data_IF_152351716103
#
_entry.id   IF_152351716103
#
_cell.length_a   1.000
_cell.length_b   1.000
_cell.length_c   1.000
_cell.angle_alpha   90.00
_cell.angle_beta   90.00
_cell.angle_gamma   90.00
#
_symmetry.space_group_name_H-M   'P 1'
#
loop_
_entity.id
_entity.type
_entity.pdbx_description
1 polymer ?
#
# COMPACT_ATOMS: atom_id res chain seq x y z
N UNK A 1 -7.61 29.92 17.81
CA UNK A 1 -5.91 30.02 17.48
C UNK A 1 -6.27 31.39 16.56
N UNK A 2 -4.83 32.25 16.58
CA UNK A 2 -4.83 33.35 15.33
C UNK A 2 -4.09 33.17 15.04
N UNK A 3 -4.34 33.09 13.00
CA UNK A 3 -3.49 33.06 12.30
C UNK A 3 -2.72 33.51 11.76
N UNK A 4 -1.59 34.24 11.03
CA UNK A 4 -0.91 34.92 10.65
C UNK A 4 -0.51 34.91 8.92
N UNK A 5 -0.75 33.72 8.65
CA UNK A 5 -0.67 32.82 7.60
C UNK A 5 -1.94 33.08 6.36
N UNK A 6 -1.91 32.66 5.19
CA UNK A 6 -3.20 32.85 4.21
C UNK A 6 -3.54 30.89 4.47
N UNK A 7 -2.51 30.50 4.28
CA UNK A 7 -2.04 28.64 4.60
C UNK A 7 -1.79 28.39 5.96
N UNK A 8 -3.06 27.32 6.66
CA UNK A 8 -2.55 26.74 7.78
C UNK A 8 -3.17 24.99 7.53
N UNK A 9 -1.77 24.51 7.44
CA UNK A 9 -2.17 23.26 7.49
C UNK A 9 -2.12 22.41 9.14
N UNK A 10 -3.22 21.35 9.26
CA UNK A 10 -3.10 20.53 10.48
C UNK A 10 -2.62 19.04 10.07
N UNK A 11 -1.58 18.87 10.33
CA UNK A 11 -1.56 17.57 10.49
C UNK A 11 -1.68 16.32 12.03
N UNK A 12 -1.66 14.95 11.80
CA UNK A 12 -1.53 14.40 12.91
C UNK A 12 -1.08 12.87 12.46
N UNK A 13 -0.76 12.21 13.53
CA UNK A 13 -0.30 10.75 12.88
C UNK A 13 -0.99 9.53 12.92
N UNK A 14 -2.38 10.12 12.34
CA UNK A 14 -3.17 8.87 11.93
C UNK A 14 -4.82 9.50 11.38
N UNK A 15 -5.63 8.39 10.46
CA UNK A 15 -6.82 8.56 10.96
C UNK A 15 -7.72 8.67 12.57
N UNK A 16 -8.86 9.25 11.97
CA UNK A 16 -9.57 9.74 13.69
C UNK A 16 -8.82 10.65 14.56
N UNK A 17 -7.47 11.13 14.34
CA UNK A 17 -6.69 11.65 14.94
C UNK A 17 -7.40 13.50 15.39
N UNK A 18 -8.60 14.09 14.77
CA UNK A 18 -9.36 14.95 15.30
C UNK A 18 -9.10 16.38 14.28
N UNK A 19 -7.95 15.85 13.19
CA UNK A 19 -7.55 17.34 11.87
C UNK A 19 -8.75 17.70 11.80
N UNK A 20 -9.91 17.05 10.70
CA UNK A 20 -10.91 17.24 10.21
C UNK A 20 -12.04 18.39 11.65
N UNK A 21 -12.46 18.06 13.06
CA UNK A 21 -12.37 18.37 13.84
C UNK A 21 -12.01 19.79 14.41
N UNK A 22 -10.29 19.71 14.12
CA UNK A 22 -9.64 21.11 14.21
C UNK A 22 -9.31 21.89 13.30
N UNK A 23 -9.83 21.83 12.24
CA UNK A 23 -10.39 22.50 11.04
C UNK A 23 -11.84 23.33 10.92
N UNK A 24 -12.56 22.57 11.44
CA UNK A 24 -13.75 23.40 11.18
C UNK A 24 -13.77 24.08 12.59
N UNK A 25 -13.40 24.26 14.12
CA UNK A 25 -13.55 24.68 14.78
C UNK A 25 -12.56 25.54 14.82
N UNK A 26 -11.58 25.99 14.01
CA UNK A 26 -10.63 26.98 13.58
C UNK A 26 -11.71 27.64 12.38
N UNK A 27 -12.13 27.42 11.44
CA UNK A 27 -12.90 28.15 10.99
C UNK A 27 -14.16 28.66 11.21
N UNK A 28 -14.84 27.96 12.30
CA UNK A 28 -15.71 29.01 13.02
C UNK A 28 -15.63 30.06 13.76
N UNK A 29 -14.10 30.04 14.55
CA UNK A 29 -13.65 30.80 14.94
C UNK A 29 -13.19 32.28 14.18
N UNK A 30 -12.64 32.24 12.72
CA UNK A 30 -12.38 32.95 11.93
C UNK A 30 -13.30 33.67 11.43
N UNK A 31 -14.59 32.66 11.03
CA UNK A 31 -16.08 33.25 10.67
C UNK A 31 -16.26 34.43 11.76
N UNK A 32 -16.57 33.98 13.13
CA UNK A 32 -16.58 35.10 14.50
C UNK A 32 -16.25 36.36 14.28
N UNK A 33 -14.98 36.29 13.85
CA UNK A 33 -13.85 37.51 13.73
C UNK A 33 -13.76 38.11 12.18
N UNK A 34 -15.13 37.66 11.46
CA UNK A 34 -14.97 38.43 10.34
C UNK A 34 -13.99 37.99 8.91
N UNK A 35 -13.04 36.63 9.13
CA UNK A 35 -12.11 36.11 8.36
C UNK A 35 -13.11 35.24 7.51
N UNK A 36 -13.17 35.37 5.80
CA UNK A 36 -13.44 34.40 5.46
C UNK A 36 -12.61 33.11 5.13
N UNK A 37 -12.80 32.25 5.67
CA UNK A 37 -11.61 31.35 5.49
C UNK A 37 -12.41 29.51 4.94
N UNK A 38 -11.93 29.37 4.19
CA UNK A 38 -12.22 27.80 3.15
C UNK A 38 -11.21 26.69 4.30
N UNK A 39 -11.51 25.42 3.46
CA UNK A 39 -11.51 24.24 3.83
C UNK A 39 -11.00 23.49 2.80
N UNK A 40 -9.63 22.77 2.45
CA UNK A 40 -9.48 21.97 1.88
C UNK A 40 -8.49 20.43 2.74
N UNK A 41 -8.85 19.26 1.98
CA UNK A 41 -8.28 18.29 2.73
C UNK A 41 -7.20 18.13 1.66
N UNK A 42 -5.74 17.90 1.82
CA UNK A 42 -5.00 17.43 0.85
C UNK A 42 -4.94 15.53 1.20
N UNK A 43 -4.92 14.89 0.36
CA UNK A 43 -5.36 13.28 -0.25
C UNK A 43 -4.04 13.15 -1.17
N UNK A 44 -3.33 12.22 -1.15
CA UNK A 44 -2.25 11.61 -1.72
C UNK A 44 -3.50 10.39 -2.68
N UNK A 45 -4.19 9.98 -2.12
CA UNK A 45 -5.40 9.00 -3.40
C UNK A 45 -6.80 9.23 -2.97
N UNK A 46 -7.98 8.53 -3.75
CA UNK A 46 -7.33 8.36 -5.05
C UNK A 46 -7.26 9.74 -5.72
N UNK A 47 -6.62 9.39 -7.12
CA UNK A 47 -6.48 10.24 -7.89
C UNK A 47 -8.06 10.74 -8.78
N UNK A 48 -8.26 11.69 -8.94
CA UNK A 48 -9.79 12.06 -9.22
C UNK A 48 -10.04 11.83 -10.43
N UNK A 49 -8.64 12.35 -11.48
CA UNK A 49 -9.27 12.63 -12.64
C UNK A 49 -8.43 11.24 -13.56
N UNK A 50 -8.46 10.48 -12.81
CA UNK A 50 -8.17 8.64 -13.34
C UNK A 50 -9.10 8.05 -13.16
N UNK A 51 -9.27 7.15 -14.47
CA UNK A 51 -10.57 6.16 -14.35
C UNK A 51 -10.30 5.46 -12.68
N UNK A 52 -11.57 5.17 -12.86
CA UNK A 52 -12.30 4.31 -11.63
C UNK A 52 -11.27 2.88 -11.15
N UNK A 53 -11.48 2.92 -12.47
CA UNK A 53 -10.47 1.23 -12.81
C UNK A 53 -8.78 1.04 -12.59
N UNK A 54 -8.79 2.88 -12.85
CA UNK A 54 -7.25 2.87 -12.73
C UNK A 54 -6.26 1.91 -12.38
N UNK A 55 -5.23 1.67 -12.46
CA UNK A 55 -4.31 0.03 -11.78
C UNK A 55 -3.99 1.14 -10.29
N UNK A 56 -3.52 2.41 -10.69
CA UNK A 56 -2.78 3.35 -9.52
C UNK A 56 -3.99 3.58 -8.46
N UNK A 57 -5.55 3.96 -8.88
CA UNK A 57 -6.45 4.12 -8.13
C UNK A 57 -6.90 2.77 -7.28
N UNK A 58 -6.82 1.08 -8.20
CA UNK A 58 -6.39 0.07 -7.35
C UNK A 58 -5.60 -0.59 -6.90
N UNK A 59 -4.53 0.16 -6.81
CA UNK A 59 -3.46 0.29 -5.41
C UNK A 59 -3.64 0.80 -4.36
N UNK A 60 -4.55 1.83 -4.55
CA UNK A 60 -4.77 2.94 -3.19
C UNK A 60 -5.94 1.33 -2.40
N UNK A 61 -6.98 1.10 -3.23
CA UNK A 61 -7.43 0.23 -2.50
C UNK A 61 -7.24 -0.84 -1.85
N UNK A 62 -5.84 -1.41 -2.89
CA UNK A 62 -5.25 -2.98 -2.20
C UNK A 62 -4.61 -2.23 -0.86
N UNK A 63 -3.98 -0.71 -0.43
CA UNK A 63 -3.27 -0.30 0.35
C UNK A 63 -4.20 -0.03 1.87
N UNK A 64 -5.56 0.53 1.24
CA UNK A 64 -6.50 0.38 1.97
C UNK A 64 -7.29 -0.66 2.46
N UNK A 65 -7.31 -1.78 2.16
CA UNK A 65 -8.33 -3.30 2.71
C UNK A 65 -8.95 -3.25 3.97
N UNK A 66 -7.61 -3.03 4.85
CA UNK A 66 -8.28 -3.41 6.29
C UNK A 66 -9.30 -2.03 6.75
N UNK A 67 -9.17 -1.03 5.79
CA UNK A 67 -10.03 0.20 6.54
C UNK A 67 -10.99 0.07 5.80
N UNK A 68 -11.69 -0.49 5.15
CA UNK A 68 -12.78 -0.56 4.16
C UNK A 68 -12.76 0.75 2.92
N UNK A 69 -11.92 1.08 2.75
CA UNK A 69 -12.09 2.38 1.69
C UNK A 69 -12.19 1.74 0.25
N UNK A 70 -13.16 2.12 -0.39
CA UNK A 70 -13.59 1.68 -1.61
C UNK A 70 -13.78 2.83 -2.58
N UNK A 71 -13.14 2.91 -3.97
CA UNK A 71 -13.31 3.91 -4.89
C UNK A 71 -14.70 4.17 -5.25
N UNK A 72 -15.34 5.40 -5.52
CA UNK A 72 -16.23 5.16 -6.22
C UNK A 72 -16.49 6.88 -7.04
N UNK A 73 -17.35 6.98 -8.36
CA UNK A 73 -17.82 7.96 -8.84
C UNK A 73 -18.50 8.63 -7.69
N UNK A 74 -17.78 10.16 -7.78
CA UNK A 74 -18.24 11.12 -6.91
C UNK A 74 -19.67 11.57 -7.33
N UNK A 75 -21.38 10.92 -6.81
CA UNK A 75 -21.98 11.56 -7.09
C UNK A 75 -22.91 13.11 -7.42
N UNK A 76 -22.09 13.76 -6.43
CA UNK A 76 -22.51 15.28 -6.20
C UNK A 76 -21.70 16.06 -7.27
N UNK A 77 -20.32 15.55 -7.33
CA UNK A 77 -19.67 16.02 -7.97
C UNK A 77 -19.90 15.95 -10.19
N UNK A 78 -20.53 14.91 -10.44
CA UNK A 78 -20.55 14.37 -11.52
C UNK A 78 -22.54 15.41 -11.54
N UNK A 79 -23.51 15.44 -10.68
CA UNK A 79 -24.73 16.24 -10.34
C UNK A 79 -24.27 17.77 -10.68
N UNK A 80 -22.99 18.26 -10.14
CA UNK A 80 -22.94 19.81 -10.01
C UNK A 80 -22.43 20.21 -10.89
N UNK A 81 -21.45 19.32 -12.00
CA UNK A 81 -20.71 19.64 -13.38
C UNK A 81 -21.05 18.90 -14.35
N UNK A 82 -21.28 17.61 -14.33
CA UNK A 82 -21.59 16.89 -15.35
C UNK A 82 -20.59 16.22 -15.58
N UNK A 83 -19.45 16.35 -14.63
CA UNK A 83 -17.93 15.58 -15.45
C UNK A 83 -17.66 14.54 -14.04
N UNK A 84 -16.79 13.13 -14.36
CA UNK A 84 -16.73 12.21 -13.41
C UNK A 84 -15.69 12.08 -12.78
N UNK A 85 -15.78 12.14 -11.18
CA UNK A 85 -14.29 12.42 -10.15
C UNK A 85 -14.50 10.79 -9.53
N UNK A 86 -13.27 10.74 -9.31
CA UNK A 86 -13.01 9.16 -8.48
C UNK A 86 -12.57 10.13 -6.93
N UNK A 87 -13.30 9.47 -6.06
CA UNK A 87 -13.35 9.36 -4.96
C UNK A 87 -13.31 8.52 -3.74
N UNK A 88 -13.40 8.39 -2.39
CA UNK A 88 -13.49 6.80 -1.80
C UNK A 88 -14.70 7.31 -1.00
N UNK A 89 -15.76 5.75 -0.54
CA UNK A 89 -17.07 6.37 -0.24
C UNK A 89 -16.85 7.45 1.65
N UNK A 90 -15.85 7.02 2.12
CA UNK A 90 -16.38 7.60 3.24
C UNK A 90 -16.30 9.54 3.50
N UNK A 91 -15.41 10.01 1.99
CA UNK A 91 -15.78 11.45 2.03
C UNK A 91 -16.87 11.59 1.52
N UNK A 92 -17.65 10.94 0.46
CA UNK A 92 -18.91 10.63 -0.29
C UNK A 92 -20.08 10.91 0.34
N UNK A 93 -19.61 9.50 1.61
CA UNK A 93 -20.93 9.50 3.10
C UNK A 93 -20.96 10.69 3.74
N UNK A 94 -20.15 11.38 4.11
CA UNK A 94 -19.58 12.14 5.09
C UNK A 94 -20.15 13.81 4.61
N UNK A 95 -19.80 13.90 3.12
CA UNK A 95 -19.96 14.99 2.56
C UNK A 95 -21.66 15.92 3.01
N UNK A 96 -22.83 15.35 2.36
CA UNK A 96 -23.69 16.22 3.05
C UNK A 96 -23.47 16.84 5.04
N UNK A 97 -23.05 16.11 5.82
CA UNK A 97 -22.90 16.63 7.02
C UNK A 97 -21.77 17.38 7.26
N UNK A 98 -20.90 17.60 6.41
CA UNK A 98 -19.63 18.70 6.06
C UNK A 98 -19.99 19.78 5.72
N UNK A 99 -21.04 19.93 4.50
CA UNK A 99 -22.05 20.66 3.49
C UNK A 99 -23.06 21.63 4.74
N UNK A 100 -23.88 20.90 5.52
CA UNK A 100 -24.57 21.61 6.42
C UNK A 100 -23.62 21.95 7.41
N UNK A 101 -22.40 21.42 7.71
CA UNK A 101 -21.94 22.23 9.40
C UNK A 101 -21.38 23.68 8.44
N UNK A 102 -21.17 23.74 6.86
CA UNK A 102 -20.23 24.70 6.33
C UNK A 102 -21.92 26.19 6.23
N UNK A 103 -22.83 25.65 5.64
CA UNK A 103 -23.61 26.61 5.82
C UNK A 103 -24.05 27.21 6.98
N UNK A 104 -23.99 26.47 8.50
CA UNK A 104 -24.54 27.07 9.48
C UNK A 104 -23.13 27.50 10.33
N UNK A 105 -22.07 27.43 9.89
CA UNK A 105 -20.42 28.23 9.76
C UNK A 105 -20.62 30.04 9.40
N UNK A 106 -21.09 29.41 8.01
CA UNK A 106 -20.65 30.65 6.57
C UNK A 106 -21.94 31.31 6.46
N UNK A 107 -23.39 30.38 6.47
CA UNK A 107 -24.95 30.85 5.91
C UNK A 107 -24.54 30.27 4.79
N UNK A 108 -23.75 29.71 3.99
CA UNK A 108 -23.85 28.78 2.29
C UNK A 108 -22.33 28.37 2.91
N UNK A 109 -22.53 26.74 1.65
CA UNK A 109 -20.95 26.52 1.59
C UNK A 109 -20.60 26.32 0.26
N UNK A 110 -19.48 26.78 0.00
CA UNK A 110 -18.81 27.30 -1.19
C UNK A 110 -18.46 25.92 -2.16
N UNK A 111 -19.06 24.62 -1.48
CA UNK A 111 -18.33 23.29 -1.88
C UNK A 111 -19.58 22.69 -2.50
N UNK A 112 -19.84 22.13 -3.66
CA UNK A 112 -21.13 21.57 -4.18
C UNK A 112 -20.04 19.81 -4.33
N UNK A 113 -19.67 19.62 -3.76
CA UNK A 113 -18.78 18.35 -3.80
C UNK A 113 -17.91 17.70 -2.90
N UNK A 114 -17.79 16.90 -2.24
CA UNK A 114 -16.39 16.23 -1.79
C UNK A 114 -14.78 16.69 -2.48
N UNK A 115 -15.22 16.15 -3.79
CA UNK A 115 -13.94 16.63 -4.97
C UNK A 115 -13.74 18.11 -4.70
N UNK A 116 -14.60 18.80 -4.53
CA UNK A 116 -14.02 20.74 -4.32
C UNK A 116 -13.23 20.85 -3.18
N UNK A 117 -13.27 20.28 -1.90
CA UNK A 117 -13.05 20.03 -0.79
C UNK A 117 -11.26 19.86 -0.77
N UNK A 118 -11.33 18.82 -1.74
CA UNK A 118 -9.27 17.85 -1.70
C UNK A 118 -9.17 17.54 -3.10
N UNK A 119 -8.78 17.35 -3.67
CA UNK A 119 -8.77 17.33 -4.93
C UNK A 119 -6.92 16.84 -5.15
N UNK A 120 -6.62 15.12 -5.42
CA UNK A 120 -5.35 14.91 -6.04
C UNK A 120 -5.28 14.90 -7.94
N UNK A 121 -4.69 15.96 -8.40
CA UNK A 121 -4.74 16.46 -9.78
C UNK A 121 -3.94 15.86 -10.26
N UNK A 122 -3.15 15.04 -9.20
CA UNK A 122 -1.32 14.25 -10.03
C UNK A 122 -1.21 13.08 -10.83
N UNK A 123 -2.77 12.97 -11.35
CA UNK A 123 -2.89 12.43 -12.96
C UNK A 123 -2.13 12.67 -14.18
N UNK A 124 -2.78 14.20 -13.92
CA UNK A 124 -1.65 15.07 -15.03
C UNK A 124 -0.41 15.52 -15.07
N UNK A 125 0.10 14.87 -14.24
CA UNK A 125 1.48 14.61 -13.82
C UNK A 125 2.25 13.74 -14.41
N UNK A 126 1.22 12.49 -15.09
CA UNK A 126 1.73 11.39 -15.35
C UNK A 126 2.68 11.28 -16.56
N UNK A 127 3.68 11.05 -17.11
CA UNK A 127 4.70 11.07 -18.19
C UNK A 127 4.59 9.52 -18.61
N UNK A 128 4.72 8.68 -17.66
CA UNK A 128 4.48 7.23 -18.76
C UNK A 128 3.30 6.20 -17.62
N UNK A 129 2.31 6.17 -18.49
CA UNK A 129 1.52 5.85 -17.65
C UNK A 129 1.63 3.81 -17.32
N UNK A 130 2.13 3.38 -18.83
CA UNK A 130 2.65 2.07 -18.51
C UNK A 130 3.60 1.92 -17.77
N UNK A 131 4.38 2.78 -16.90
CA UNK A 131 5.56 2.18 -15.87
C UNK A 131 4.35 2.23 -14.79
N UNK A 132 3.80 3.27 -14.19
CA UNK A 132 2.53 3.57 -13.51
C UNK A 132 1.84 2.39 -13.07
N UNK A 133 1.41 2.17 -14.31
CA UNK A 133 0.55 1.01 -14.07
C UNK A 133 1.11 -0.56 -13.65
N UNK A 134 1.99 -0.51 -14.01
CA UNK A 134 2.87 -1.92 -14.28
C UNK A 134 3.31 -1.64 -12.64
N UNK A 135 3.91 -0.64 -12.03
CA UNK A 135 4.10 -0.57 -10.72
C UNK A 135 3.16 -0.89 -10.01
N UNK A 136 2.06 -0.30 -10.14
CA UNK A 136 0.34 -0.26 -9.10
C UNK A 136 -0.36 -1.59 -9.69
N UNK A 137 0.11 -2.56 -10.47
CA UNK A 137 0.39 -4.37 -10.26
C UNK A 137 1.07 -4.77 -9.26
N UNK A 138 2.01 -4.31 -9.17
CA UNK A 138 3.47 -5.47 -8.59
C UNK A 138 2.85 -4.86 -6.80
N UNK A 139 2.38 -3.81 -6.69
CA UNK A 139 2.03 -3.10 -5.37
C UNK A 139 0.77 -4.22 -5.20
N UNK A 140 -0.17 -4.25 -6.05
CA UNK A 140 -1.21 -4.96 -5.64
C UNK A 140 -0.93 -6.49 -5.28
N UNK A 141 -0.30 -6.90 -5.88
CA UNK A 141 0.57 -8.83 -5.83
C UNK A 141 1.10 -8.39 -4.49
N UNK A 142 1.69 -7.45 -3.98
CA UNK A 142 2.47 -7.19 -2.71
C UNK A 142 2.00 -7.62 -1.50
N UNK A 143 0.88 -6.62 -1.68
CA UNK A 143 -0.33 -6.63 -0.76
C UNK A 143 -0.76 -7.41 -0.68
N UNK A 144 -1.34 -8.18 -1.39
CA UNK A 144 -2.05 -9.55 -1.32
C UNK A 144 -1.19 -10.89 -0.73
N UNK A 145 0.03 -11.06 -1.08
CA UNK A 145 1.53 -11.58 -0.58
C UNK A 145 1.32 -11.42 1.12
N UNK A 146 1.08 -10.30 1.29
CA UNK A 146 1.33 -9.77 2.88
C UNK A 146 0.14 -10.12 3.22
N UNK A 147 -0.87 -9.80 3.22
CA UNK A 147 -2.26 -10.40 3.55
C UNK A 147 -2.33 -11.82 3.72
N UNK A 148 -1.98 -12.47 2.91
CA UNK A 148 -1.46 -14.10 3.06
C UNK A 148 -0.97 -14.53 4.15
N UNK A 149 0.41 -13.79 4.21
CA UNK A 149 1.21 -14.11 5.28
C UNK A 149 0.65 -13.49 6.73
N UNK A 150 -0.02 -12.82 6.55
CA UNK A 150 -0.64 -12.27 8.11
C UNK A 150 -1.73 -13.18 8.49
N UNK A 151 -2.60 -13.44 7.47
CA UNK A 151 -3.62 -14.88 7.79
C UNK A 151 -2.90 -16.04 8.18
N UNK A 152 -1.65 -16.54 7.43
CA UNK A 152 -1.15 -17.51 8.04
C UNK A 152 -0.33 -17.18 9.51
N UNK A 153 -0.27 -16.06 9.89
CA UNK A 153 0.14 -16.00 11.60
C UNK A 153 -0.89 -15.80 12.20
N UNK A 154 -2.40 -16.23 11.84
CA UNK A 154 -3.14 -15.74 12.75
C UNK A 154 -3.00 -13.97 13.48
N UNK A 155 -2.60 -13.24 12.62
CA UNK A 155 -2.61 -11.77 12.70
C UNK A 155 -3.62 -11.12 11.66
N UNK A 156 -3.85 -11.70 10.88
CA UNK A 156 -5.53 -11.23 10.59
C UNK A 156 -6.79 -12.37 9.82
N UNK A 157 -7.69 -12.18 9.29
CA UNK A 157 -8.75 -12.72 8.74
C UNK A 157 -8.71 -12.94 7.52
N UNK A 158 -9.71 -13.96 7.05
CA UNK A 158 -9.57 -14.42 5.20
C UNK A 158 -10.12 -12.77 4.65
N UNK A 159 -10.97 -12.06 5.55
CA UNK A 159 -11.09 -10.90 4.95
C UNK A 159 -10.56 -9.76 3.86
N UNK A 160 -9.26 -9.59 4.31
CA UNK A 160 -8.70 -8.52 3.50
C UNK A 160 -7.87 -9.57 2.53
N UNK A 161 -7.93 -10.77 2.40
CA UNK A 161 -7.45 -11.81 1.51
C UNK A 161 -8.26 -11.63 0.32
N UNK A 162 -9.51 -12.00 0.73
CA UNK A 162 -10.82 -12.09 -0.61
C UNK A 162 -10.95 -10.71 -0.99
N UNK A 163 -10.44 -9.47 0.01
CA UNK A 163 -10.62 -8.36 -0.79
C UNK A 163 -9.65 -7.65 -1.89
N UNK A 164 -8.50 -8.30 -1.59
CA UNK A 164 -7.90 -7.83 -2.14
C UNK A 164 -7.66 -9.08 -3.67
N UNK A 165 -8.04 -10.28 -3.52
CA UNK A 165 -8.59 -11.06 -4.92
C UNK A 165 -9.41 -10.42 -5.68
N UNK A 166 -10.15 -9.62 -5.33
CA UNK A 166 -10.95 -9.35 -6.09
C UNK A 166 -10.14 -8.08 -6.78
N UNK A 167 -9.36 -7.25 -6.08
CA UNK A 167 -8.86 -6.05 -6.91
C UNK A 167 -7.55 -6.48 -7.81
N UNK A 168 -7.05 -8.01 -7.75
CA UNK A 168 -6.55 -8.36 -8.51
C UNK A 168 -7.18 -9.03 -9.55
N UNK A 169 -8.70 -9.42 -10.00
CA UNK A 169 -9.34 -9.38 -10.54
C UNK A 169 -9.59 -8.25 -11.42
N UNK A 170 -9.93 -6.54 -10.70
CA UNK A 170 -10.14 -5.82 -11.35
C UNK A 170 -8.99 -5.01 -11.75
N UNK A 171 -7.55 -5.47 -11.24
CA UNK A 171 -6.46 -4.69 -12.16
C UNK A 171 -5.75 -5.96 -12.98
N UNK A 172 -6.38 -6.85 -13.35
CA UNK A 172 -6.00 -8.27 -14.56
C UNK A 172 -4.58 -8.42 -13.75
N UNK A 173 -4.82 -9.03 -12.44
CA UNK A 173 -3.64 -9.02 -12.10
C UNK A 173 -3.24 -10.36 -11.48
N UNK A 174 -1.91 -11.32 -11.95
CA UNK A 174 -1.78 -12.88 -11.52
C UNK A 174 -0.52 -13.01 -11.17
N UNK A 175 -0.26 -13.91 -9.82
CA UNK A 175 0.93 -14.46 -9.73
C UNK A 175 2.27 -13.63 -10.75
N UNK A 176 2.16 -14.59 -11.87
CA UNK A 176 2.95 -14.55 -12.89
C UNK A 176 3.47 -13.17 -13.31
N UNK A 177 2.77 -12.28 -13.27
CA UNK A 177 3.82 -11.10 -13.66
C UNK A 177 4.60 -10.82 -12.72
N UNK A 178 5.19 -10.91 -11.76
CA UNK A 178 6.13 -11.12 -10.85
C UNK A 178 7.41 -12.46 -10.91
N UNK A 179 8.23 -12.52 -11.69
CA UNK A 179 9.36 -13.53 -12.21
C UNK A 179 9.78 -14.06 -10.97
N UNK A 180 9.93 -13.27 -9.92
CA UNK A 180 10.56 -14.00 -8.71
C UNK A 180 9.54 -14.88 -7.92
N UNK A 181 8.05 -14.89 -8.10
CA UNK A 181 7.25 -15.63 -7.26
C UNK A 181 7.08 -16.98 -7.99
N UNK A 182 7.61 -16.91 -9.67
CA UNK A 182 7.21 -18.11 -10.59
C UNK A 182 8.61 -18.90 -10.38
N UNK A 183 9.81 -18.24 -10.33
CA UNK A 183 11.09 -18.66 -9.24
C UNK A 183 11.21 -19.62 -8.78
N UNK A 184 10.79 -18.81 -7.72
CA UNK A 184 10.77 -19.05 -5.86
C UNK A 184 9.67 -20.79 -6.03
N UNK A 185 8.22 -20.67 -6.42
CA UNK A 185 8.00 -21.53 -6.71
C UNK A 185 8.63 -23.12 -7.42
N UNK A 186 9.01 -22.54 -8.51
CA UNK A 186 9.78 -23.73 -9.41
C UNK A 186 11.09 -24.23 -8.69
N UNK A 187 11.98 -23.54 -8.26
CA UNK A 187 13.04 -23.55 -6.72
C UNK A 187 12.39 -24.63 -6.01
N UNK A 188 11.18 -24.52 -5.25
CA UNK A 188 10.44 -24.84 -4.01
C UNK A 188 10.05 -26.24 -4.36
N UNK A 189 9.18 -26.48 -5.53
CA UNK A 189 9.30 -27.84 -6.15
C UNK A 189 10.48 -28.90 -6.32
N UNK A 190 11.19 -27.78 -7.23
CA UNK A 190 12.44 -28.98 -7.77
C UNK A 190 13.47 -29.55 -6.75
N UNK A 191 13.29 -28.62 -5.38
CA UNK A 191 13.81 -29.04 -3.93
C UNK A 191 13.35 -29.71 -3.03
N UNK A 192 12.26 -30.16 -2.93
CA UNK A 192 11.42 -30.34 -2.03
C UNK A 192 11.29 -29.63 -0.75
N UNK A 193 11.72 -28.64 -0.70
CA UNK A 193 11.40 -27.50 0.76
C UNK A 193 11.14 -25.82 0.32
N UNK A 194 11.22 -25.34 1.38
CA UNK A 194 11.31 -23.94 1.37
C UNK A 194 12.09 -22.98 0.15
N UNK A 195 12.20 -22.34 -0.28
CA UNK A 195 12.74 -21.56 -1.24
C UNK A 195 12.32 -20.06 -1.43
N UNK A 196 13.37 -19.21 -1.94
CA UNK A 196 12.78 -17.60 -2.47
C UNK A 196 13.81 -17.19 -3.40
N UNK A 197 12.99 -16.44 -4.02
CA UNK A 197 13.86 -15.90 -5.61
C UNK A 197 13.70 -14.14 -5.14
N UNK A 198 14.47 -13.64 -5.99
CA UNK A 198 14.82 -12.23 -5.38
C UNK A 198 14.81 -12.05 -7.33
N UNK A 199 14.45 -10.47 -7.97
CA UNK A 199 15.06 -9.78 -8.73
C UNK A 199 16.10 -8.70 -8.35
N UNK A 200 17.15 -8.77 -9.05
CA UNK A 200 18.26 -7.56 -9.44
C UNK A 200 17.94 -6.44 -9.99
N UNK A 201 18.44 -5.72 -9.61
CA UNK A 201 18.16 -4.56 -10.31
C UNK A 201 18.40 -4.44 -12.36
N UNK A 202 19.15 -4.96 -12.30
CA UNK A 202 19.54 -5.30 -13.59
C UNK A 202 19.15 -6.57 -14.27
N UNK A 203 17.76 -7.07 -13.65
CA UNK A 203 16.43 -8.11 -13.92
C UNK A 203 16.98 -9.48 -13.74
N UNK A 204 18.37 -9.81 -13.79
CA UNK A 204 18.26 -10.92 -13.13
C UNK A 204 17.53 -11.69 -11.87
N UNK A 205 16.84 -13.11 -12.50
CA UNK A 205 16.50 -13.65 -11.31
C UNK A 205 17.16 -14.11 -10.01
N UNK A 206 17.49 -14.86 -9.05
CA UNK A 206 18.39 -15.19 -8.24
C UNK A 206 17.53 -15.59 -7.42
N UNK A 207 17.64 -17.05 -6.94
CA UNK A 207 17.05 -18.29 -6.03
C UNK A 207 18.05 -18.59 -4.88
N UNK A 208 17.28 -18.64 -3.94
CA UNK A 208 17.67 -19.84 -2.60
C UNK A 208 16.76 -20.85 -2.12
N UNK A 209 17.32 -21.69 -1.82
CA UNK A 209 16.76 -22.68 -1.13
C UNK A 209 16.97 -23.05 0.31
N UNK A 210 16.49 -23.69 1.23
CA UNK A 210 16.55 -24.41 2.32
C UNK A 210 17.35 -25.28 2.19
N UNK A 211 18.57 -25.37 3.32
CA UNK A 211 19.46 -26.03 3.55
C UNK A 211 20.09 -26.34 4.91
N UNK A 212 20.73 -27.87 4.96
CA UNK A 212 20.45 -27.82 6.86
C UNK A 212 21.32 -26.89 7.29
N UNK A 213 22.00 -26.34 6.79
CA UNK A 213 22.94 -24.95 7.31
C UNK A 213 22.02 -23.42 7.22
N UNK A 214 21.58 -23.20 6.13
CA UNK A 214 21.09 -22.13 5.71
C UNK A 214 19.89 -22.00 5.20
N UNK A 215 18.53 -21.56 6.14
CA UNK A 215 17.42 -20.98 5.68
C UNK A 215 17.37 -20.35 4.22
N UNK A 216 15.89 -20.73 4.04
CA UNK A 216 15.92 -20.12 2.11
C UNK A 216 16.32 -18.84 2.11
N UNK A 217 15.69 -17.81 3.01
CA UNK A 217 15.99 -16.29 2.56
C UNK A 217 17.64 -15.76 2.90
N UNK A 218 18.00 -16.62 4.09
CA UNK A 218 19.75 -16.42 3.99
C UNK A 218 20.49 -16.76 2.91
N UNK A 219 20.28 -18.10 2.18
CA UNK A 219 20.42 -18.77 0.87
C UNK A 219 20.45 -17.55 -0.28
N UNK A 220 19.19 -16.76 -0.28
CA UNK A 220 18.88 -16.42 -1.30
C UNK A 220 19.62 -14.81 -1.60
N UNK A 221 20.01 -14.53 0.11
CA UNK A 221 20.68 -13.05 0.08
C UNK A 221 22.19 -13.45 -0.43
N UNK A 222 22.77 -14.25 0.40
CA UNK A 222 24.16 -14.84 -0.53
C UNK A 222 24.23 -14.98 -1.73
N UNK A 223 23.64 -15.35 -2.05
CA UNK A 223 23.80 -16.08 -3.65
C UNK A 223 23.20 -14.22 -4.35
N UNK A 224 22.25 -14.05 -3.90
CA UNK A 224 22.25 -12.07 -4.54
C UNK A 224 23.19 -11.60 -4.20
N UNK A 225 24.03 -11.32 -3.11
CA UNK A 225 25.90 -10.69 -3.28
C UNK A 225 26.67 -11.50 -4.29
N UNK A 226 26.76 -12.73 -4.06
CA UNK A 226 27.60 -13.26 -5.17
C UNK A 226 27.08 -12.61 -6.64
N UNK A 227 26.14 -12.98 -7.13
CA UNK A 227 25.46 -12.08 -8.43
C UNK A 227 25.79 -10.49 -8.22
N UNK A 228 25.68 -9.84 -7.70
CA UNK A 228 25.89 -8.44 -7.65
C UNK A 228 27.39 -8.14 -7.70
N UNK A 229 28.21 -8.92 -6.95
CA UNK A 229 29.53 -8.71 -6.63
C UNK A 229 30.59 -9.50 -7.60
N UNK A 230 29.72 -10.11 -8.98
CA UNK A 230 30.36 -10.88 -9.57
C UNK A 230 31.49 -12.00 -9.44
N UNK A 231 30.86 -12.41 -7.76
CA UNK A 231 31.65 -14.00 -7.41
C UNK A 231 30.71 -14.97 -7.91
N UNK A 232 31.64 -15.56 -8.22
CA UNK A 232 31.95 -17.38 -8.87
C UNK A 232 31.03 -18.38 -7.44
N UNK A 233 30.47 -19.37 -7.99
CA UNK A 233 29.88 -20.11 -7.03
C UNK A 233 30.36 -21.25 -6.38
N UNK A 234 31.37 -21.34 -6.63
CA UNK A 234 32.64 -21.72 -6.03
C UNK A 234 33.61 -21.13 -4.87
N UNK A 235 33.20 -19.93 -5.12
CA UNK A 235 33.42 -18.83 -3.70
C UNK A 235 32.69 -19.41 -2.29
N UNK A 236 32.76 -19.50 -1.20
CA UNK A 236 31.82 -19.54 -0.07
C UNK A 236 32.11 -18.29 0.54
N UNK A 237 31.39 -17.43 1.04
CA UNK A 237 31.63 -16.16 1.51
C UNK A 237 31.12 -16.24 3.23
N UNK A 238 30.96 -17.73 3.58
CA UNK A 238 31.37 -17.80 4.71
C UNK A 238 31.71 -18.90 5.21
N UNK A 239 33.01 -19.26 6.04
CA UNK A 239 33.62 -20.47 6.10
C UNK A 239 33.20 -21.62 7.08
N UNK A 240 33.28 -22.73 6.63
CA UNK A 240 32.60 -24.03 7.19
C UNK A 240 33.23 -23.81 8.76
N UNK A 241 34.27 -23.54 9.31
CA UNK A 241 34.47 -22.92 10.54
C UNK A 241 33.43 -22.22 11.55
N UNK A 242 33.06 -20.74 11.01
CA UNK A 242 31.98 -19.85 11.34
C UNK A 242 30.63 -20.61 11.14
N UNK A 243 30.30 -21.60 10.27
CA UNK A 243 29.12 -22.29 10.10
C UNK A 243 28.85 -23.50 10.96
N UNK A 244 30.06 -24.21 11.63
CA UNK A 244 29.38 -24.99 12.34
C UNK A 244 29.43 -24.94 14.08
N UNK A 245 29.68 -23.76 14.59
CA UNK A 245 28.69 -23.35 15.65
C UNK A 245 27.50 -23.58 15.76
N UNK A 246 27.25 -23.05 14.60
CA UNK A 246 25.53 -22.26 14.02
C UNK A 246 24.83 -23.70 13.39
N UNK A 247 25.63 -24.46 12.98
CA UNK A 247 24.91 -25.53 12.57
C UNK A 247 24.95 -26.94 13.95
N UNK A 248 25.37 -26.81 14.72
CA UNK A 248 24.94 -27.67 16.06
C UNK A 248 24.78 -26.91 16.97
N UNK A 249 23.90 -25.46 17.13
CA UNK A 249 22.85 -24.81 17.87
C UNK A 249 21.62 -24.96 16.75
N UNK A 250 21.35 -24.88 15.44
CA UNK A 250 20.30 -25.13 14.88
C UNK A 250 19.73 -26.94 15.53
N UNK A 251 20.96 -27.47 14.91
CA UNK A 251 20.37 -29.09 15.26
C UNK A 251 20.14 -29.25 16.70
N UNK A 252 20.68 -28.85 17.57
CA UNK A 252 20.26 -28.37 19.10
C UNK A 252 18.72 -28.24 19.29
N UNK A 253 18.70 -27.16 18.58
CA UNK A 253 17.08 -26.62 18.68
C UNK A 253 16.22 -27.11 18.06
N UNK A 254 16.43 -27.98 16.90
CA UNK A 254 15.39 -28.71 16.38
C UNK A 254 15.22 -29.92 17.13
N UNK A 255 15.68 -30.62 17.73
CA UNK A 255 15.56 -31.73 18.83
C UNK A 255 14.92 -31.09 20.44
N UNK A 256 14.90 -29.98 20.47
CA UNK A 256 14.63 -29.18 22.01
C UNK A 256 13.41 -28.70 22.04
N UNK A 257 13.17 -28.07 21.11
CA UNK A 257 12.09 -26.71 20.49
C UNK A 257 11.03 -27.71 19.72
N UNK A 258 9.28 -27.89 20.04
CA UNK A 258 8.61 -28.21 18.96
C UNK A 258 9.00 -27.04 17.79
N UNK A 259 8.98 -27.61 16.32
CA UNK A 259 9.12 -26.50 15.61
C UNK A 259 7.29 -26.05 15.30
N UNK A 260 7.80 -24.59 15.42
CA UNK A 260 6.53 -24.14 14.85
C UNK A 260 5.96 -24.13 13.18
N UNK A 261 5.50 -25.15 12.87
CA UNK A 261 5.50 -25.98 11.47
C UNK A 261 4.25 -26.76 11.42
N UNK A 262 3.59 -26.64 11.96
CA UNK A 262 2.21 -26.97 12.06
C UNK A 262 1.33 -26.31 11.99
#
# INVERSE_FOLDING_TARGET
METTHPLVVVTAPGPGSGKMATCLSQLYHDYKRGIAAGYAKFETFPIWNLPLKHPVNLAYEAATADLNDVNMIDPFHLEAYGKTAVNYNRDVEIFPVLNAIFEKIQGTSPYQSPTDMGVNMVGNCICDDAVCCAASRMEILRRYYTACVERLRGKAGDEPVRKLELVMQQASVTPDICPAVSAALLKAETTGGPAGAMVLPDGRVVTGKTSDTLGAASALLLNALKAVGGIGDQFELISAQVLEPVCRLKTCLLYTSPSPRD
#
